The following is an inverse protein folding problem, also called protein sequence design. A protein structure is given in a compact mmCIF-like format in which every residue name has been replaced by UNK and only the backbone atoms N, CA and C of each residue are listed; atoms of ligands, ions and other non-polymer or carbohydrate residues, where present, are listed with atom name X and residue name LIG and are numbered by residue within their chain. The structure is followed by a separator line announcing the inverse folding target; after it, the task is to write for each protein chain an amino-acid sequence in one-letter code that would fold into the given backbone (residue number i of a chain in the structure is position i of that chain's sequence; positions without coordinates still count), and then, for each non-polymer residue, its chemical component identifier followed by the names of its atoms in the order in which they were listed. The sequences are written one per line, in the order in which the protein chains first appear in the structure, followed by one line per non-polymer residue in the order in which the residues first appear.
data_IF_093951438260
#
_entry.id   IF_093951438260
#
_cell.length_a   1.000
_cell.length_b   1.000
_cell.length_c   1.000
_cell.angle_alpha   90.00
_cell.angle_beta   90.00
_cell.angle_gamma   90.00
#
_symmetry.space_group_name_H-M   'P 1'
#
loop_
_entity.id
_entity.type
_entity.pdbx_description
1 polymer ?
#
# COMPACT_ATOMS: atom_id res chain seq x y z
N UNK A 1 34.96 2.53 13.94
CA UNK A 1 34.11 2.74 13.40
C UNK A 1 33.15 4.14 13.80
N UNK A 2 33.03 5.07 13.58
CA UNK A 2 33.03 6.38 13.27
C UNK A 2 31.26 6.21 12.69
N UNK A 3 30.24 5.83 13.34
CA UNK A 3 28.76 5.85 13.08
C UNK A 3 28.63 7.59 12.86
N UNK A 4 28.24 7.62 11.50
CA UNK A 4 28.13 9.05 11.19
C UNK A 4 26.75 9.73 11.73
N UNK A 5 27.01 11.02 12.78
CA UNK A 5 25.95 11.59 13.31
C UNK A 5 25.02 11.50 12.36
N UNK A 6 24.82 11.53 10.98
CA UNK A 6 23.97 12.09 9.58
C UNK A 6 22.91 10.63 9.69
N UNK A 7 23.38 9.68 10.24
CA UNK A 7 22.69 8.27 9.82
C UNK A 7 20.97 8.59 10.92
N UNK A 8 20.76 9.26 11.28
CA UNK A 8 19.55 9.36 12.42
C UNK A 8 18.86 10.76 12.15
N UNK A 9 19.27 11.23 10.95
CA UNK A 9 18.35 12.07 10.85
C UNK A 9 18.12 12.02 9.32
N UNK A 10 16.22 12.18 9.91
CA UNK A 10 15.43 11.91 8.52
C UNK A 10 14.89 13.19 7.81
N UNK A 11 14.33 13.49 6.52
CA UNK A 11 13.16 14.74 6.64
C UNK A 11 12.01 14.19 7.04
N UNK A 12 11.46 13.00 7.07
CA UNK A 12 9.95 12.95 7.28
C UNK A 12 10.15 11.55 8.02
N UNK A 13 9.07 11.17 9.33
CA UNK A 13 8.87 10.44 10.28
C UNK A 13 7.83 9.77 9.73
N UNK A 14 7.06 8.60 9.45
CA UNK A 14 5.83 7.86 9.39
C UNK A 14 5.62 7.04 10.26
N UNK A 15 4.86 7.29 11.19
CA UNK A 15 4.31 6.40 12.47
C UNK A 15 3.02 5.79 12.02
N UNK A 16 3.55 4.42 11.74
CA UNK A 16 2.66 3.39 11.28
C UNK A 16 2.36 2.63 10.23
N UNK A 17 2.35 1.43 9.84
CA UNK A 17 2.66 0.69 8.20
C UNK A 17 1.73 0.03 7.64
N UNK A 18 0.44 0.95 8.13
CA UNK A 18 -0.59 0.22 7.71
C UNK A 18 -0.79 0.65 5.92
N UNK A 19 -2.22 0.71 5.26
CA UNK A 19 -2.19 0.75 4.00
C UNK A 19 -1.71 2.27 3.81
N UNK A 20 -2.23 3.32 4.62
CA UNK A 20 -1.75 4.80 4.39
C UNK A 20 -0.68 4.89 4.84
N UNK A 21 -0.05 4.21 5.76
CA UNK A 21 1.69 4.91 5.90
C UNK A 21 2.29 4.70 4.97
N UNK A 22 2.35 2.98 4.64
CA UNK A 22 3.10 2.50 3.01
C UNK A 22 2.89 3.21 2.19
N UNK A 23 1.74 3.82 1.53
CA UNK A 23 1.83 4.84 0.77
C UNK A 23 2.34 6.66 1.09
N UNK A 24 2.37 6.97 2.32
CA UNK A 24 2.74 8.36 2.59
C UNK A 24 4.59 7.85 2.77
N UNK A 25 5.03 6.85 2.91
CA UNK A 25 6.43 6.33 3.34
C UNK A 25 6.83 6.30 1.79
N UNK A 26 6.58 5.47 1.08
CA UNK A 26 6.94 4.80 -0.44
C UNK A 26 6.53 6.66 -1.14
N UNK A 27 6.06 7.20 -0.76
CA UNK A 27 5.41 8.70 -2.11
C UNK A 27 6.67 9.41 -1.48
N UNK A 28 6.84 10.25 -0.08
CA UNK A 28 7.78 10.68 0.23
C UNK A 28 9.27 10.06 -0.32
N UNK A 29 9.44 9.11 0.11
CA UNK A 29 11.10 8.54 -0.94
C UNK A 29 10.82 8.73 -1.81
N UNK A 30 10.08 8.74 -2.67
CA UNK A 30 9.80 8.80 -4.22
C UNK A 30 9.92 9.89 -4.68
N UNK A 31 9.88 11.14 -3.80
CA UNK A 31 10.67 12.57 -3.65
C UNK A 31 11.49 12.94 -3.25
N UNK A 32 12.76 11.80 -2.97
CA UNK A 32 14.05 12.00 -3.10
C UNK A 32 14.27 12.16 -1.03
N UNK A 33 13.18 12.03 -0.17
CA UNK A 33 13.26 12.43 0.73
C UNK A 33 13.88 11.08 1.88
N UNK A 34 14.42 11.40 2.75
CA UNK A 34 15.08 10.59 3.41
C UNK A 34 14.16 10.53 4.44
N UNK A 35 13.22 9.79 4.51
CA UNK A 35 11.93 8.55 5.25
C UNK A 35 12.42 7.66 5.99
N UNK A 36 11.66 7.30 7.30
CA UNK A 36 11.79 6.57 8.17
C UNK A 36 10.13 5.93 8.80
N UNK A 37 10.09 5.02 8.32
CA UNK A 37 8.24 4.37 8.45
C UNK A 37 8.74 3.64 9.87
N UNK A 38 7.84 3.44 10.66
CA UNK A 38 7.79 3.39 12.42
C UNK A 38 7.09 2.12 12.03
N UNK A 39 6.72 1.18 12.90
CA UNK A 39 5.65 -0.27 12.57
C UNK A 39 5.70 -1.01 14.09
N UNK A 40 4.78 -1.05 15.05
CA UNK A 40 4.94 -1.79 15.95
C UNK A 40 5.58 -3.37 15.98
N UNK A 41 4.71 -3.65 14.78
CA UNK A 41 5.51 -5.15 14.40
C UNK A 41 5.51 -5.38 12.75
N UNK A 42 6.73 -5.90 12.61
CA UNK A 42 6.69 -6.05 10.78
C UNK A 42 6.21 -6.78 10.33
N UNK A 43 5.19 -7.63 10.91
CA UNK A 43 4.60 -8.93 10.42
C UNK A 43 3.60 -8.51 10.22
N UNK A 44 3.17 -7.11 10.46
CA UNK A 44 1.67 -6.35 10.21
C UNK A 44 2.22 -5.29 9.20
N UNK A 45 2.93 -5.23 8.27
CA UNK A 45 3.21 -4.00 7.20
C UNK A 45 2.38 -4.55 5.96
N UNK A 46 1.33 -3.40 6.02
CA UNK A 46 0.30 -3.50 4.91
C UNK A 46 -0.97 -4.80 5.47
N UNK A 47 -0.94 -5.07 6.33
CA UNK A 47 -1.77 -5.91 7.05
C UNK A 47 -2.86 -5.80 6.39
N UNK A 48 -3.82 -6.86 5.57
CA UNK A 48 -5.04 -7.24 5.32
C UNK A 48 -6.08 -8.14 6.62
N UNK A 49 -6.22 -7.41 7.47
CA UNK A 49 -7.25 -7.26 8.41
C UNK A 49 -8.32 -8.50 8.17
N UNK A 50 -8.94 -8.36 7.31
CA UNK A 50 -10.14 -9.42 7.19
C UNK A 50 -10.45 -10.29 6.16
N UNK A 51 -10.69 -9.46 4.89
CA UNK A 51 -11.21 -10.26 3.50
C UNK A 51 -9.40 -9.85 3.06
N UNK A 52 -8.90 -10.93 2.26
CA UNK A 52 -8.00 -10.47 1.67
C UNK A 52 -8.02 -10.04 0.10
N UNK A 53 -8.75 -8.68 0.25
CA UNK A 53 -9.16 -8.39 -0.71
C UNK A 53 -9.22 -6.43 -1.04
N UNK A 54 -9.05 -6.19 -1.93
CA UNK A 54 -8.93 -4.52 -2.41
C UNK A 54 -9.42 -3.83 -3.14
N UNK A 55 -9.90 -2.75 -3.10
CA UNK A 55 -11.36 -2.18 -3.86
C UNK A 55 -12.93 -2.22 -2.82
N UNK A 56 -13.83 -2.32 -3.99
CA UNK A 56 -15.02 -2.27 -3.88
C UNK A 56 -15.81 -0.96 -3.67
N UNK A 57 -16.91 -1.11 -3.64
CA UNK A 57 -18.16 0.48 -3.38
C UNK A 57 -17.07 1.11 -2.10
N UNK A 58 -17.01 2.46 -3.32
CA UNK A 58 -16.02 3.29 -3.10
C UNK A 58 -14.59 3.62 -2.84
N UNK A 59 -14.08 2.12 -2.08
CA UNK A 59 -12.49 1.60 -1.76
C UNK A 59 -12.36 1.97 -3.29
N UNK A 60 -13.15 0.99 -4.35
CA UNK A 60 -11.86 0.81 -5.60
C UNK A 60 -11.86 2.38 -6.29
N UNK A 61 -12.36 3.38 -6.04
CA UNK A 61 -12.01 4.68 -6.61
C UNK A 61 -10.68 5.10 -5.75
N UNK A 62 -10.95 5.30 -5.02
CA UNK A 62 -9.79 5.84 -4.14
C UNK A 62 -8.75 4.85 -4.44
N UNK A 63 -8.67 3.62 -4.72
CA UNK A 63 -7.73 3.15 -5.25
C UNK A 63 -7.08 3.55 -6.26
N UNK A 64 -7.78 3.62 -7.24
CA UNK A 64 -7.88 4.13 -8.30
C UNK A 64 -6.79 5.31 -8.65
N UNK A 65 -7.92 6.56 -7.69
CA UNK A 65 -7.15 7.49 -7.54
C UNK A 65 -5.27 7.83 -7.26
N UNK A 66 -5.43 6.95 -6.05
CA UNK A 66 -4.05 7.01 -5.48
C UNK A 66 -2.77 6.12 -6.58
N UNK A 67 -3.29 5.29 -7.27
CA UNK A 67 -2.58 4.32 -8.40
C UNK A 67 -2.20 5.54 -9.44
N UNK A 68 -3.22 6.68 -10.17
CA UNK A 68 -2.94 7.70 -10.88
C UNK A 68 -1.80 8.76 -10.21
N UNK A 69 -1.82 8.82 -8.75
CA UNK A 69 -0.69 9.86 -8.53
C UNK A 69 0.47 9.06 -7.95
N UNK A 70 0.60 7.63 -8.51
CA UNK A 70 1.68 7.03 -8.80
C UNK A 70 2.00 5.88 -7.22
N UNK A 71 1.26 5.68 -6.23
CA UNK A 71 1.01 4.96 -5.24
C UNK A 71 1.42 3.42 -5.49
N UNK A 72 1.43 2.55 -4.46
CA UNK A 72 1.82 1.30 -4.54
C UNK A 72 1.00 0.38 -4.49
N UNK A 73 -0.30 0.30 -3.73
CA UNK A 73 -1.54 -0.51 -3.56
C UNK A 73 -2.04 -0.90 -4.85
N UNK A 74 -2.32 -0.19 -6.14
CA UNK A 74 -2.89 -1.09 -7.17
C UNK A 74 -1.63 -1.90 -7.69
N UNK A 75 -0.43 -1.51 -7.85
CA UNK A 75 0.52 -2.63 -8.28
C UNK A 75 1.03 -3.70 -7.62
N UNK A 76 0.71 -3.49 -6.44
CA UNK A 76 0.75 -4.73 -5.52
C UNK A 76 -0.34 -5.22 -5.77
N UNK A 77 -0.69 -4.84 -5.86
CA UNK A 77 -2.28 -5.52 -5.92
C UNK A 77 -2.62 -6.54 -7.03
N UNK A 78 -2.11 -6.23 -8.73
CA UNK A 78 -1.56 -6.99 -9.70
C UNK A 78 -0.82 -8.10 -9.67
N UNK A 79 -0.08 -7.69 -8.76
CA UNK A 79 1.45 -8.28 -8.26
C UNK A 79 0.40 -9.87 -7.83
N UNK A 80 -0.44 -9.62 -6.99
CA UNK A 80 -0.81 -10.35 -5.99
C UNK A 80 -2.11 -10.87 -6.03
N UNK A 81 -2.88 -10.41 -7.29
CA UNK A 81 -3.93 -11.01 -7.57
C UNK A 81 -4.51 -12.57 -7.68
N UNK A 82 -5.48 -12.99 -7.49
CA UNK A 82 -5.67 -14.32 -7.38
C UNK A 82 -7.18 -13.61 -8.39
N UNK A 83 -8.29 -13.04 -8.09
CA UNK A 83 -9.42 -12.90 -9.05
C UNK A 83 -9.84 -11.46 -8.53
N UNK A 84 -10.46 -10.85 -10.19
CA UNK A 84 -10.97 -9.16 -9.90
C UNK A 84 -12.11 -9.99 -10.38
N UNK A 85 -13.35 -8.72 -9.70
CA UNK A 85 -14.61 -8.95 -9.73
C UNK A 85 -14.93 -7.04 -9.83
N UNK A 86 -16.23 -7.21 -10.71
CA UNK A 86 -16.74 -6.10 -10.59
C UNK A 86 -18.51 -6.54 -10.12
N UNK A 87 -18.23 -5.43 -8.83
CA UNK A 87 -19.59 -5.10 -7.88
C UNK A 87 -20.53 -4.81 -8.54
N UNK A 88 -21.99 -5.19 -8.14
CA UNK A 88 -23.06 -4.00 -8.54
C UNK A 88 -23.24 -4.06 -9.76
N UNK A 89 -23.15 -5.20 -10.69
CA UNK A 89 -23.30 -5.44 -12.32
C UNK A 89 -24.85 -4.81 -12.27
N UNK A 90 -25.58 -5.33 -11.74
CA UNK A 90 -27.55 -5.32 -11.42
C UNK A 90 -28.08 -3.84 -11.10
N UNK A 91 -26.93 -3.39 -10.52
CA UNK A 91 -27.17 -2.06 -9.77
C UNK A 91 -27.58 -0.62 -10.68
N UNK A 92 -26.66 -0.42 -11.76
CA UNK A 92 -26.23 0.34 -12.50
C UNK A 92 -24.45 0.81 -12.85
N UNK A 93 -24.49 1.27 -13.66
CA UNK A 93 -23.22 1.81 -13.66
C UNK A 93 -22.83 2.69 -12.55
N UNK A 94 -23.71 3.08 -12.37
CA UNK A 94 -22.90 4.43 -10.88
C UNK A 94 -22.05 4.22 -10.08
N UNK A 95 -22.75 2.72 -9.92
CA UNK A 95 -21.75 1.67 -8.29
C UNK A 95 -21.39 0.76 -8.76
N UNK A 96 -20.63 0.45 -9.98
CA UNK A 96 -19.72 -0.51 -10.79
C UNK A 96 -18.51 -0.18 -10.02
N UNK A 97 -18.22 -1.33 -9.19
CA UNK A 97 -17.27 -1.14 -8.45
C UNK A 97 -16.35 -2.16 -8.47
N UNK A 98 -15.03 -2.09 -8.69
CA UNK A 98 -13.63 -3.33 -9.24
C UNK A 98 -13.08 -3.75 -7.27
N UNK A 99 -13.25 -4.97 -7.31
CA UNK A 99 -12.68 -5.52 -6.09
C UNK A 99 -11.98 -6.60 -6.84
N UNK A 100 -10.42 -6.69 -6.00
CA UNK A 100 -9.83 -7.82 -6.45
C UNK A 100 -9.39 -8.66 -5.60
N UNK A 101 -9.26 -10.26 -5.31
CA UNK A 101 -9.22 -11.01 -4.43
C UNK A 101 -7.61 -11.10 -3.96
N UNK A 102 -6.50 -10.89 -3.61
CA UNK A 102 -5.34 -11.07 -3.40
C UNK A 102 -4.94 -12.06 -2.45
N UNK A 103 -3.73 -12.56 -3.22
CA UNK A 103 -3.24 -13.85 -1.76
C UNK A 103 -2.14 -12.61 -0.94
N UNK A 104 -2.59 -12.69 0.26
CA UNK A 104 -2.73 -12.24 1.45
C UNK A 104 -1.02 -12.02 1.78
N UNK A 105 -0.41 -12.99 1.79
CA UNK A 105 0.93 -13.13 1.68
C UNK A 105 1.99 -12.64 0.87
N UNK A 106 1.39 -12.80 -0.12
CA UNK A 106 2.26 -12.39 -1.38
C UNK A 106 2.48 -10.70 -1.50
N UNK A 107 0.85 -10.36 -0.93
CA UNK A 107 0.42 -8.77 -0.86
C UNK A 107 1.67 -7.95 -0.10
N UNK A 108 1.36 -8.77 1.33
CA UNK A 108 2.17 -8.11 2.56
C UNK A 108 4.17 -8.51 2.16
N UNK A 109 4.04 -9.29 1.79
CA UNK A 109 5.67 -9.99 1.40
C UNK A 109 6.10 -8.56 0.56
N UNK A 110 5.56 -8.34 -1.04
CA UNK A 110 5.31 -7.31 -1.66
C UNK A 110 5.41 -5.98 -1.25
N UNK A 111 4.74 -5.79 -0.15
CA UNK A 111 4.87 -4.21 0.20
C UNK A 111 5.94 -3.98 0.91
N UNK A 112 6.61 -4.88 1.87
CA UNK A 112 7.73 -4.70 2.16
C UNK A 112 8.79 -4.77 1.80
N UNK A 113 8.52 -5.70 0.51
CA UNK A 113 9.92 -5.49 -0.33
C UNK A 113 9.85 -3.92 -1.20
N UNK A 114 8.92 -3.51 -1.61
CA UNK A 114 8.87 -2.28 -1.89
C UNK A 114 9.00 -0.81 -0.98
N UNK A 115 9.05 -1.26 0.45
CA UNK A 115 9.22 -0.02 1.41
C UNK A 115 10.90 -0.39 1.58
N UNK A 116 11.48 -1.79 0.92
CA UNK A 116 13.51 -1.57 1.70
C UNK A 116 13.90 -1.09 0.39
N UNK A 117 13.38 -1.35 -1.10
CA UNK A 117 14.08 -1.05 -2.11
C UNK A 117 13.90 0.39 -2.76
N UNK A 118 12.87 1.25 -2.06
CA UNK A 118 13.29 2.81 -2.27
C UNK A 118 14.34 3.32 -2.02
#
# INVERSE_FOLDING_TARGET
MQSDKNDFIFDIIVIGAGHAGCEAALACARLGKKTLCLATNLDTVAYLACNPSIGGTAKGQIVKEIDALGGEMAVNTDKSLLQLRMLNRSKGPAVYSPRAQVDKNKYHANMKLSLIHI
#
